data_IF_204868518157
#
_entry.id   IF_204868518157
#
_cell.length_a   1.000
_cell.length_b   1.000
_cell.length_c   1.000
_cell.angle_alpha   90.00
_cell.angle_beta   90.00
_cell.angle_gamma   90.00
#
_symmetry.space_group_name_H-M   'P 1'
#
loop_
_entity.id
_entity.type
_entity.pdbx_description
1 polymer ?
#
# COMPACT_ATOMS: atom_id res chain seq x y z
N UNK A 1 -13.42 -9.06 12.17
CA UNK A 1 -12.58 -7.82 13.54
C UNK A 1 -13.01 -6.96 14.25
N UNK A 2 -14.14 -6.12 13.77
CA UNK A 2 -14.73 -5.23 14.42
C UNK A 2 -15.39 -5.97 16.16
N UNK A 3 -15.63 -7.01 16.17
CA UNK A 3 -16.23 -7.35 17.28
C UNK A 3 -14.94 -7.74 18.46
N UNK A 4 -13.70 -7.87 17.92
CA UNK A 4 -12.35 -7.28 18.75
C UNK A 4 -12.23 -6.03 18.80
N UNK A 5 -12.23 -5.12 18.13
CA UNK A 5 -12.40 -3.50 18.62
C UNK A 5 -13.09 -3.27 19.76
N UNK A 6 -14.28 -3.76 18.89
CA UNK A 6 -15.12 -3.07 20.34
C UNK A 6 -15.38 -3.86 21.37
N UNK A 7 -14.20 -4.86 22.26
CA UNK A 7 -14.35 -4.96 23.51
C UNK A 7 -12.97 -4.85 23.83
N UNK A 8 -12.47 -4.05 23.14
CA UNK A 8 -10.86 -3.34 23.59
C UNK A 8 -10.89 -2.58 24.62
N UNK A 9 -10.38 -2.16 25.70
CA UNK A 9 -10.30 -0.83 26.78
C UNK A 9 -8.57 -0.71 26.84
N UNK A 10 -8.40 0.71 26.62
CA UNK A 10 -9.75 1.82 26.16
C UNK A 10 -10.32 1.64 25.34
N UNK A 11 -11.77 2.16 25.03
CA UNK A 11 -13.26 2.32 23.82
C UNK A 11 -12.15 2.91 23.01
N UNK A 12 -11.75 1.76 21.59
CA UNK A 12 -11.54 2.67 20.26
C UNK A 12 -12.75 3.37 19.57
N UNK A 13 -12.52 4.46 19.15
CA UNK A 13 -13.32 5.82 18.74
C UNK A 13 -13.11 5.81 17.14
N UNK A 14 -11.57 5.41 16.38
CA UNK A 14 -11.28 5.62 15.33
C UNK A 14 -10.76 4.37 14.74
N UNK A 15 -10.78 3.73 13.64
CA UNK A 15 -10.61 2.88 12.81
C UNK A 15 -9.81 2.92 11.93
N UNK A 16 -8.58 2.89 11.68
CA UNK A 16 -7.72 3.39 10.24
C UNK A 16 -6.95 2.10 10.08
N UNK A 17 -7.12 1.70 8.49
CA UNK A 17 -7.03 0.78 7.48
C UNK A 17 -5.91 2.04 6.79
N UNK A 18 -4.68 1.02 7.23
CA UNK A 18 -3.31 1.55 6.60
C UNK A 18 -2.63 0.75 5.31
N UNK A 19 -3.79 -0.47 5.34
CA UNK A 19 -3.22 -1.27 4.42
C UNK A 19 -3.60 -3.02 4.68
N UNK A 20 -4.28 -3.25 5.74
CA UNK A 20 -4.95 -4.65 5.95
C UNK A 20 -6.17 -4.26 5.34
N UNK A 21 -6.34 -4.30 3.74
CA UNK A 21 -7.17 -4.65 2.88
C UNK A 21 -8.91 -5.09 3.37
N UNK A 22 -9.86 -4.73 3.94
CA UNK A 22 -10.92 -5.29 4.50
C UNK A 22 -11.64 -5.59 3.16
N UNK A 23 -11.07 -6.66 2.87
CA UNK A 23 -11.65 -7.15 1.02
C UNK A 23 -12.96 -7.31 1.58
N UNK A 24 -13.67 -7.80 2.28
CA UNK A 24 -14.68 -8.02 2.16
C UNK A 24 -16.22 -7.54 2.58
N UNK A 25 -15.85 -6.40 2.79
CA UNK A 25 -17.19 -5.08 3.37
C UNK A 25 -16.45 -3.46 2.56
N UNK A 26 -17.42 -2.91 2.24
CA UNK A 26 -17.47 -1.41 1.30
C UNK A 26 -17.43 -0.61 2.86
N UNK A 27 -16.97 0.58 2.16
CA UNK A 27 -16.82 1.50 3.61
C UNK A 27 -18.00 1.70 4.66
N UNK A 28 -19.06 2.03 3.78
CA UNK A 28 -20.62 2.24 4.39
C UNK A 28 -20.32 0.33 5.15
N UNK A 29 -20.12 -0.27 4.84
CA UNK A 29 -20.54 -1.63 5.66
C UNK A 29 -20.28 -1.36 6.80
N UNK A 30 -18.45 -1.35 6.53
CA UNK A 30 -17.37 -1.11 7.86
C UNK A 30 -18.43 -0.33 9.10
N UNK A 31 -18.74 1.03 8.53
CA UNK A 31 -19.48 2.00 9.47
C UNK A 31 -20.80 1.70 9.93
N UNK A 32 -21.31 1.11 9.34
CA UNK A 32 -23.20 0.61 9.72
C UNK A 32 -22.81 -0.86 10.83
N UNK A 33 -21.90 -1.99 9.95
CA UNK A 33 -21.48 -2.92 11.24
C UNK A 33 -21.02 -2.42 12.69
N UNK A 34 -19.86 -1.64 12.68
CA UNK A 34 -19.74 -1.42 13.54
C UNK A 34 -20.32 -0.69 14.51
N UNK A 35 -21.29 0.50 13.69
CA UNK A 35 -22.56 1.32 14.50
C UNK A 35 -23.20 0.34 15.19
N UNK A 36 -23.71 -0.45 14.24
CA UNK A 36 -24.36 -1.93 15.19
C UNK A 36 -24.23 -2.71 15.75
N UNK A 37 -22.46 -2.34 16.06
CA UNK A 37 -21.73 -3.46 17.75
C UNK A 37 -21.83 -2.44 18.34
N UNK A 38 -21.56 -1.05 18.35
CA UNK A 38 -21.71 0.03 19.50
C UNK A 38 -22.56 -0.12 20.71
N UNK A 39 -22.61 -0.64 21.65
CA UNK A 39 -23.60 -0.49 22.88
C UNK A 39 -23.95 0.28 23.37
N UNK A 40 -22.78 1.79 23.75
CA UNK A 40 -22.66 3.01 23.74
C UNK A 40 -24.16 4.15 23.23
N UNK A 41 -24.87 3.89 24.67
CA UNK A 41 -25.81 5.19 24.00
C UNK A 41 -25.48 6.68 23.75
N UNK A 42 -24.10 6.70 24.17
CA UNK A 42 -23.90 8.04 23.83
C UNK A 42 -23.09 8.24 22.18
N UNK A 43 -22.82 7.09 21.35
CA UNK A 43 -22.71 7.04 20.18
C UNK A 43 -23.48 6.52 19.33
N UNK A 44 -24.05 7.93 18.60
CA UNK A 44 -24.97 7.44 17.77
C UNK A 44 -24.97 7.65 15.96
N UNK A 45 -23.27 7.77 16.03
CA UNK A 45 -23.34 7.67 14.56
C UNK A 45 -21.88 7.03 14.00
N UNK A 46 -21.51 7.07 12.77
CA UNK A 46 -20.18 6.90 12.29
C UNK A 46 -19.93 7.49 11.22
N UNK A 47 -18.75 8.28 11.09
CA UNK A 47 -18.19 8.96 9.31
C UNK A 47 -17.20 7.60 8.75
N UNK A 48 -17.35 8.25 7.54
CA UNK A 48 -16.40 7.01 6.90
C UNK A 48 -16.59 7.90 5.27
N UNK A 49 -15.93 7.50 4.00
CA UNK A 49 -16.06 8.38 3.50
C UNK A 49 -16.31 7.86 1.74
N UNK A 50 -17.62 7.97 1.54
CA UNK A 50 -18.70 7.38 0.71
C UNK A 50 -17.73 7.20 -0.74
N UNK A 51 -18.39 6.65 -2.15
CA UNK A 51 -17.73 6.14 -3.36
C UNK A 51 -17.56 6.98 -4.05
N UNK A 52 -18.00 8.71 -3.43
CA UNK A 52 -17.91 9.77 -4.66
C UNK A 52 -17.04 10.62 -3.46
N UNK A 53 -15.33 9.81 -2.96
CA UNK A 53 -14.74 10.35 -2.05
C UNK A 53 -15.20 11.91 -1.29
N UNK A 54 -16.36 11.62 -0.92
CA UNK A 54 -17.57 12.42 0.11
C UNK A 54 -17.18 12.19 1.42
N UNK A 55 -16.89 12.70 2.50
CA UNK A 55 -17.08 12.55 3.40
C UNK A 55 -18.88 12.76 4.06
N UNK A 56 -19.11 11.02 4.97
CA UNK A 56 -20.14 10.75 5.25
C UNK A 56 -20.70 10.71 6.43
N UNK A 57 -21.46 10.91 7.08
CA UNK A 57 -22.68 10.55 8.43
C UNK A 57 -23.20 9.73 8.02
N UNK A 58 -23.28 8.21 8.95
CA UNK A 58 -23.95 7.13 9.34
C UNK A 58 -25.02 7.14 10.41
N UNK A 59 -26.12 7.61 10.79
CA UNK A 59 -26.83 7.74 11.78
C UNK A 59 -27.27 6.32 12.09
N UNK A 60 -27.73 5.69 13.40
CA UNK A 60 -28.54 4.38 13.70
C UNK A 60 -29.51 4.46 13.87
N UNK A 61 -30.58 4.76 12.61
CA UNK A 61 -31.80 4.87 11.99
C UNK A 61 -31.08 4.68 10.15
N UNK A 62 -30.09 4.16 9.66
CA UNK A 62 -29.72 3.64 8.44
C UNK A 62 -29.02 5.06 7.89
N UNK A 63 -30.02 6.25 8.39
CA UNK A 63 -29.75 7.16 7.15
C UNK A 63 -28.30 8.03 6.94
N UNK A 64 -27.95 8.29 5.91
CA UNK A 64 -26.59 9.00 5.94
C UNK A 64 -27.33 10.36 5.52
N UNK A 65 -26.62 11.35 5.96
CA UNK A 65 -26.09 12.99 5.51
C UNK A 65 -24.15 13.08 4.90
N UNK A 66 -24.21 14.13 4.14
CA UNK A 66 -23.12 15.21 4.47
C UNK A 66 -22.44 15.69 5.53
N UNK A 67 -21.33 15.27 5.86
CA UNK A 67 -20.55 15.49 7.33
C UNK A 67 -20.53 16.86 7.58
N UNK A 68 -19.98 17.92 6.16
CA UNK A 68 -20.07 18.98 6.03
C UNK A 68 -21.39 20.02 6.29
N UNK A 69 -22.64 19.54 6.05
CA UNK A 69 -23.74 19.93 6.36
C UNK A 69 -24.15 19.44 7.57
N UNK A 70 -24.00 18.38 8.18
CA UNK A 70 -23.97 18.06 9.51
C UNK A 70 -23.26 18.81 10.83
N UNK A 71 -24.55 18.56 11.69
CA UNK A 71 -24.08 19.10 13.18
C UNK A 71 -23.13 18.47 13.40
N UNK A 72 -22.27 17.58 13.30
CA UNK A 72 -21.60 16.61 13.56
C UNK A 72 -20.16 16.78 13.78
N UNK A 73 -19.69 17.83 12.88
CA UNK A 73 -18.56 18.42 12.56
C UNK A 73 -18.03 18.81 14.43
N UNK A 74 -18.84 19.19 15.11
CA UNK A 74 -19.16 19.90 16.11
C UNK A 74 -19.05 19.25 17.45
N UNK A 75 -19.44 17.85 17.22
CA UNK A 75 -19.92 16.66 17.88
C UNK A 75 -19.33 15.16 17.76
N UNK A 76 -17.86 15.57 17.15
CA UNK A 76 -17.05 13.91 17.21
C UNK A 76 -16.83 12.88 18.24
N UNK A 77 -17.48 13.48 19.67
CA UNK A 77 -17.35 12.78 20.45
C UNK A 77 -18.51 11.58 21.00
N UNK A 78 -19.50 11.97 19.73
CA UNK A 78 -20.42 11.05 19.48
C UNK A 78 -20.64 9.89 18.57
N UNK A 79 -19.31 9.70 17.89
CA UNK A 79 -19.60 9.31 16.64
C UNK A 79 -17.93 8.45 16.58
N UNK A 80 -18.16 7.35 15.83
CA UNK A 80 -17.23 6.26 15.30
C UNK A 80 -16.64 6.81 14.46
N UNK A 81 -15.29 6.75 13.86
CA UNK A 81 -15.33 7.25 12.43
C UNK A 81 -13.84 6.09 11.89
N UNK A 82 -14.26 5.85 10.40
CA UNK A 82 -13.56 4.72 10.06
C UNK A 82 -13.02 5.69 8.86
N UNK A 83 -11.60 5.00 8.49
CA UNK A 83 -11.00 5.70 7.38
C UNK A 83 -10.28 5.00 6.56
N UNK A 84 -10.40 4.38 5.12
CA UNK A 84 -9.56 3.42 4.61
C UNK A 84 -8.34 3.66 4.03
N UNK A 85 -7.51 2.67 3.21
CA UNK A 85 -6.08 2.90 2.51
C UNK A 85 -6.03 3.97 1.87
N UNK A 86 -7.04 4.33 1.10
CA UNK A 86 -7.09 5.67 0.22
C UNK A 86 -7.01 6.82 1.07
N UNK A 87 -7.83 7.28 2.04
CA UNK A 87 -8.32 8.27 2.53
C UNK A 87 -7.30 8.50 3.75
N UNK A 88 -6.82 7.54 4.21
CA UNK A 88 -5.19 7.61 5.13
C UNK A 88 -4.10 8.17 4.38
N UNK A 89 -4.25 7.38 3.20
CA UNK A 89 -2.97 8.51 2.35
C UNK A 89 -3.54 9.28 1.26
N UNK A 90 -3.35 11.01 1.62
CA UNK A 90 -3.26 11.96 1.32
C UNK A 90 -1.92 12.19 0.20
N UNK A 91 -2.00 12.22 -0.82
CA UNK A 91 -1.29 12.35 -1.85
C UNK A 91 0.07 12.86 -0.93
N UNK A 92 1.21 12.58 -1.66
CA UNK A 92 2.44 13.35 -1.59
C UNK A 92 2.63 13.57 -2.86
N UNK A 93 2.38 15.19 -2.83
CA UNK A 93 2.59 16.33 -3.98
C UNK A 93 4.31 15.67 -4.46
N UNK A 94 4.59 15.38 -5.79
CA UNK A 94 5.68 14.85 -6.12
C UNK A 94 6.75 16.11 -6.27
N UNK A 95 6.82 16.89 -5.64
CA UNK A 95 7.29 18.24 -4.88
C UNK A 95 8.05 18.21 -3.59
N UNK A 96 7.57 16.99 -2.81
CA UNK A 96 8.17 16.71 -1.71
C UNK A 96 9.21 16.29 -1.30
N UNK A 97 10.90 17.12 -2.01
CA UNK A 97 12.10 16.76 -1.07
C UNK A 97 11.84 16.82 0.57
N UNK A 98 12.34 15.57 0.75
CA UNK A 98 12.48 15.40 2.15
C UNK A 98 13.61 16.42 2.39
N UNK A 99 13.45 17.59 3.11
CA UNK A 99 14.53 18.41 3.54
C UNK A 99 15.64 17.72 4.34
N UNK A 100 17.17 18.02 4.31
CA UNK A 100 18.20 18.06 5.00
C UNK A 100 17.86 18.13 6.46
N UNK A 101 16.85 18.82 6.96
CA UNK A 101 16.76 19.19 8.67
C UNK A 101 15.16 18.89 8.72
N UNK A 102 15.05 18.39 9.80
CA UNK A 102 13.66 17.68 10.17
C UNK A 102 12.82 19.68 10.72
N UNK A 103 12.71 20.05 10.23
CA UNK A 103 11.13 21.74 10.49
C UNK A 103 10.64 20.52 11.53
N UNK A 104 9.86 21.25 12.27
CA UNK A 104 8.99 20.44 13.58
C UNK A 104 7.36 21.45 12.81
N UNK A 105 7.28 22.54 11.67
CA UNK A 105 6.19 23.04 11.37
C UNK A 105 5.95 22.16 9.79
N UNK A 106 7.40 21.08 9.05
CA UNK A 106 6.98 20.22 8.09
C UNK A 106 6.01 18.71 7.75
N UNK A 107 6.24 19.02 8.86
CA UNK A 107 5.42 17.63 9.76
C UNK A 107 3.59 17.72 9.52
N UNK A 108 3.39 19.22 9.49
CA UNK A 108 2.01 19.54 9.65
C UNK A 108 1.56 20.12 8.29
N UNK A 109 2.44 19.63 7.09
CA UNK A 109 1.88 19.55 5.72
C UNK A 109 1.96 18.17 5.19
N UNK A 110 2.32 17.00 5.79
CA UNK A 110 1.97 15.98 5.49
C UNK A 110 0.65 15.43 6.34
N UNK A 111 -0.67 14.94 5.71
CA UNK A 111 -1.33 14.37 6.09
C UNK A 111 -2.62 15.93 5.96
N UNK A 112 -2.93 16.27 5.00
CA UNK A 112 -4.13 16.87 4.20
C UNK A 112 -5.59 15.87 3.71
N UNK A 113 -5.86 14.94 4.21
CA UNK A 113 -6.91 14.74 3.64
C UNK A 113 -8.60 14.78 4.04
N UNK A 114 -8.33 14.94 5.79
CA UNK A 114 -9.43 15.59 5.97
C UNK A 114 -9.17 15.58 7.55
N UNK A 115 -9.37 17.32 7.79
CA UNK A 115 -8.81 17.74 9.41
C UNK A 115 -9.95 17.30 10.30
N UNK A 116 -10.21 16.33 10.68
CA UNK A 116 -11.39 15.82 11.87
C UNK A 116 -10.14 16.25 13.14
N UNK A 117 -11.40 17.10 13.72
CA UNK A 117 -11.18 17.54 15.19
C UNK A 117 -11.76 16.16 16.06
N UNK A 118 -10.89 15.34 16.16
CA UNK A 118 -10.94 14.14 17.09
C UNK A 118 -11.05 14.81 18.72
N UNK A 119 -11.76 14.10 19.87
CA UNK A 119 -12.30 14.35 21.34
C UNK A 119 -10.31 14.32 21.40
N UNK A 120 -10.65 15.29 22.61
CA UNK A 120 -9.47 14.65 23.72
C UNK A 120 -9.38 13.24 23.99
N UNK A 121 -8.34 12.46 24.33
CA UNK A 121 -7.86 11.24 25.08
C UNK A 121 -8.61 10.11 23.81
N UNK A 122 -8.46 10.23 22.55
CA UNK A 122 -9.21 9.61 21.55
C UNK A 122 -8.22 8.56 21.20
N UNK A 123 -8.85 6.84 21.17
CA UNK A 123 -8.15 5.91 21.07
C UNK A 123 -8.50 5.15 19.77
N UNK A 124 -7.66 4.78 18.49
CA UNK A 124 -7.29 4.99 17.45
C UNK A 124 -6.69 3.51 16.94
N UNK A 125 -7.73 2.41 16.60
CA UNK A 125 -6.82 0.75 15.77
C UNK A 125 -6.51 1.25 14.29
N UNK A 126 -5.25 0.65 14.24
CA UNK A 126 -4.60 0.89 13.14
C UNK A 126 -4.37 -0.53 12.69
N UNK A 127 -4.98 -0.95 11.26
CA UNK A 127 -4.36 -2.04 10.69
C UNK A 127 -3.21 -2.34 10.52
N UNK A 128 -2.94 -3.75 10.74
CA UNK A 128 -1.41 -4.12 9.59
C UNK A 128 -1.74 -5.16 8.78
N UNK A 129 -0.73 -4.85 7.59
CA UNK A 129 -1.06 -5.74 6.40
C UNK A 129 -0.03 -5.42 5.32
N UNK A 130 -0.14 -6.60 4.99
CA UNK A 130 1.02 -7.35 3.61
C UNK A 130 1.80 -6.10 2.95
N UNK A 131 3.31 -5.78 2.81
CA UNK A 131 3.43 -4.34 2.12
C UNK A 131 2.86 -3.25 2.62
N UNK A 132 3.75 -3.26 4.28
CA UNK A 132 3.49 -1.93 5.30
C UNK A 132 3.94 -1.46 5.24
N UNK A 133 4.50 -0.05 4.34
CA UNK A 133 6.11 0.53 4.67
C UNK A 133 5.64 1.33 5.54
N UNK A 134 7.16 1.72 6.32
CA UNK A 134 6.73 2.52 7.49
C UNK A 134 6.55 3.77 7.08
N UNK A 135 6.47 4.87 6.06
CA UNK A 135 6.31 6.09 5.98
C UNK A 135 4.05 5.71 5.95
N UNK A 136 3.78 4.95 4.90
CA UNK A 136 2.38 4.74 4.55
C UNK A 136 2.29 4.41 6.20
N UNK A 137 2.63 3.37 6.79
CA UNK A 137 2.31 2.99 8.02
C UNK A 137 2.24 4.43 9.26
N UNK A 138 3.59 5.36 9.19
CA UNK A 138 3.28 6.55 9.64
C UNK A 138 2.39 7.74 9.21
N UNK A 139 2.32 7.75 8.00
CA UNK A 139 1.41 8.76 7.93
C UNK A 139 -0.24 8.44 8.10
N UNK A 140 -0.53 7.29 8.09
CA UNK A 140 -1.97 7.04 8.42
C UNK A 140 -1.56 7.36 10.16
N UNK A 141 -0.86 6.83 10.80
CA UNK A 141 -1.08 7.04 12.41
C UNK A 141 -0.94 8.63 12.46
N UNK A 142 -0.44 9.35 11.75
CA UNK A 142 -0.03 10.68 12.05
C UNK A 142 -1.03 11.33 11.98
N UNK A 143 -2.29 11.00 11.35
CA UNK A 143 -3.82 11.12 10.91
C UNK A 143 -4.50 11.77 12.46
N UNK A 144 -3.87 11.18 13.53
CA UNK A 144 -4.35 11.01 15.13
C UNK A 144 -3.22 12.30 15.32
N UNK A 145 -3.77 13.99 15.02
CA UNK A 145 -3.26 14.69 15.63
C UNK A 145 -2.96 14.70 16.74
N UNK A 146 -2.32 15.01 17.47
CA UNK A 146 -1.58 15.56 19.17
C UNK A 146 -1.68 13.66 19.77
N UNK A 147 -1.01 13.15 18.68
CA UNK A 147 -0.75 11.84 19.47
C UNK A 147 0.32 11.72 20.31
N UNK A 148 -0.36 11.28 21.73
CA UNK A 148 0.61 10.89 22.98
C UNK A 148 0.23 12.04 23.68
N UNK A 149 -0.35 13.41 23.21
CA UNK A 149 -0.77 14.50 24.45
C UNK A 149 -2.11 13.93 24.16
N UNK A 150 -2.66 12.76 24.76
CA UNK A 150 -3.96 12.49 24.66
C UNK A 150 -4.55 11.18 23.97
N UNK A 151 -4.37 11.60 22.80
CA UNK A 151 -4.91 10.49 21.80
C UNK A 151 -3.79 9.30 21.90
N UNK A 152 -4.11 8.04 21.69
CA UNK A 152 -3.38 6.60 21.97
C UNK A 152 -4.20 5.81 20.55
N UNK A 153 -2.98 4.83 20.74
CA UNK A 153 -3.42 3.82 19.68
C UNK A 153 -3.12 2.29 20.26
N UNK A 154 -3.54 1.19 18.90
CA UNK A 154 -3.73 -0.07 19.03
C UNK A 154 -3.65 -0.34 18.09
N UNK A 155 -2.69 -1.57 18.22
CA UNK A 155 -2.26 -2.03 16.12
C UNK A 155 -3.09 -3.42 16.32
N UNK A 156 -3.27 -3.61 15.27
CA UNK A 156 -4.38 -4.88 15.01
C UNK A 156 -4.04 -5.48 13.85
N UNK A 157 -2.97 -6.77 14.03
CA UNK A 157 -1.86 -7.80 12.92
C UNK A 157 -2.75 -8.60 12.79
N UNK A 158 -3.60 -9.03 11.66
CA UNK A 158 -3.89 -10.29 10.90
C UNK A 158 -3.23 -11.89 11.71
N UNK A 159 -3.93 -12.62 11.84
CA UNK A 159 -2.97 -13.74 12.45
C UNK A 159 -2.12 -14.35 11.46
N UNK A 160 -1.68 -13.84 9.80
CA UNK A 160 -0.96 -14.23 8.91
C UNK A 160 0.19 -12.95 9.09
N UNK A 161 -0.31 -11.68 9.38
CA UNK A 161 1.01 -10.88 9.85
C UNK A 161 1.91 -11.07 11.39
N UNK A 162 0.86 -11.24 12.58
CA UNK A 162 1.78 -11.43 13.45
C UNK A 162 2.52 -11.66 13.50
N UNK A 163 2.72 -13.39 13.12
CA UNK A 163 3.69 -14.34 13.23
C UNK A 163 5.04 -13.49 13.05
N UNK A 164 4.57 -13.17 11.42
CA UNK A 164 5.89 -12.12 10.42
C UNK A 164 6.57 -10.84 11.30
N UNK A 165 6.06 -10.43 11.97
CA UNK A 165 6.26 -9.30 12.77
C UNK A 165 7.05 -10.20 14.05
N UNK A 166 6.77 -11.29 14.57
CA UNK A 166 7.44 -11.56 15.58
C UNK A 166 8.72 -12.08 15.21
N UNK A 167 9.05 -13.09 14.62
CA UNK A 167 9.87 -13.93 13.44
C UNK A 167 11.01 -12.72 13.23
N UNK A 168 10.58 -11.78 12.75
CA UNK A 168 11.63 -10.61 12.21
C UNK A 168 12.10 -9.96 13.14
N UNK A 169 11.38 -9.63 14.46
CA UNK A 169 11.88 -8.70 15.58
C UNK A 169 12.55 -9.23 16.46
N UNK A 170 12.06 -10.65 16.54
CA UNK A 170 12.94 -11.61 17.65
C UNK A 170 14.43 -11.90 17.30
N UNK A 171 15.15 -10.51 17.92
CA UNK A 171 16.19 -10.88 17.83
C UNK A 171 16.93 -11.54 19.61
N UNK A 172 16.35 -13.09 19.91
CA UNK A 172 17.17 -13.28 21.26
C UNK A 172 16.01 -12.92 22.38
N UNK A 173 14.42 -12.23 21.69
CA UNK A 173 13.79 -12.53 22.68
C UNK A 173 12.38 -13.77 23.14
N UNK A 174 12.62 -14.54 24.09
CA UNK A 174 11.89 -15.54 24.74
C UNK A 174 10.62 -15.75 23.64
N UNK A 175 9.90 -16.65 23.35
CA UNK A 175 8.52 -16.78 22.18
C UNK A 175 7.69 -16.44 23.16
N UNK A 176 7.78 -15.70 24.12
CA UNK A 176 6.29 -15.45 25.13
C UNK A 176 6.07 -13.80 25.11
N UNK A 177 6.92 -13.26 25.08
CA UNK A 177 6.84 -11.30 25.16
C UNK A 177 5.66 -10.79 24.00
N UNK A 178 4.82 -9.87 24.58
CA UNK A 178 4.17 -9.49 22.89
C UNK A 178 4.72 -8.55 22.27
N UNK A 179 4.45 -8.72 21.10
CA UNK A 179 4.64 -7.48 20.43
C UNK A 179 4.29 -6.28 20.78
N UNK A 180 5.49 -5.19 20.83
CA UNK A 180 5.77 -4.51 21.17
C UNK A 180 5.40 -2.97 19.71
N UNK A 181 5.39 -1.77 20.15
CA UNK A 181 5.13 -0.63 19.14
C UNK A 181 6.81 -0.61 18.30
N UNK A 182 7.63 -1.16 19.04
CA UNK A 182 9.10 -1.01 18.41
C UNK A 182 8.95 -2.08 17.19
N UNK A 183 8.42 -3.45 17.78
CA UNK A 183 8.94 -4.02 16.82
C UNK A 183 8.01 -4.05 15.25
N UNK A 184 6.87 -3.17 15.93
CA UNK A 184 5.84 -2.78 14.56
C UNK A 184 6.87 -2.34 13.46
N UNK A 185 7.28 -1.02 14.11
CA UNK A 185 7.88 0.23 13.67
C UNK A 185 9.50 -0.98 12.38
N UNK A 186 10.17 -1.17 13.50
CA UNK A 186 10.85 -1.97 12.90
C UNK A 186 10.51 -3.23 11.53
N UNK A 187 9.68 -4.01 11.93
CA UNK A 187 8.48 -4.45 10.87
C UNK A 187 8.29 -3.66 10.04
N UNK A 188 7.54 -2.62 9.74
CA UNK A 188 7.36 -1.72 8.76
C UNK A 188 8.48 -1.35 7.98
N UNK A 189 9.33 -0.75 8.81
CA UNK A 189 11.15 -0.48 8.02
C UNK A 189 11.83 -1.45 7.13
N UNK A 190 11.65 -2.88 7.63
CA UNK A 190 12.07 -4.36 6.88
C UNK A 190 10.87 -4.46 5.51
N UNK A 191 9.94 -4.57 5.93
CA UNK A 191 8.81 -4.53 4.86
C UNK A 191 9.06 -3.41 3.40
N UNK A 192 9.48 -1.96 3.91
CA UNK A 192 9.90 -0.85 3.03
C UNK A 192 11.81 -1.51 2.23
N UNK A 193 12.04 -1.77 3.24
CA UNK A 193 13.63 -2.35 2.39
C UNK A 193 13.38 -3.08 1.62
N UNK A 194 11.91 -4.41 1.64
CA UNK A 194 11.64 -5.12 0.72
C UNK A 194 11.41 -4.91 -0.26
N UNK A 195 10.21 -3.69 -0.20
CA UNK A 195 9.61 -3.03 -1.58
C UNK A 195 10.79 -2.52 -2.59
N UNK A 196 11.62 -1.76 -1.54
CA UNK A 196 12.68 -0.91 -2.32
C UNK A 196 13.75 -2.04 -3.34
N UNK A 197 14.57 -3.47 -2.33
CA UNK A 197 14.81 -4.04 -3.10
C UNK A 197 14.43 -4.55 -4.40
N UNK A 198 12.68 -5.33 -4.14
CA UNK A 198 11.78 -5.35 -5.49
C UNK A 198 11.87 -4.37 -6.43
N UNK A 199 11.57 -3.21 -5.92
CA UNK A 199 11.88 -2.19 -7.02
C UNK A 199 13.18 -2.25 -8.02
N UNK A 200 14.13 -2.51 -7.24
CA UNK A 200 15.36 -2.17 -7.61
C UNK A 200 15.55 -3.67 -8.53
N UNK A 201 14.90 -4.62 -8.17
CA UNK A 201 14.66 -5.84 -9.23
C UNK A 201 14.50 -5.99 -10.44
N UNK A 202 12.94 -5.05 -10.52
CA UNK A 202 12.45 -4.89 -11.89
C UNK A 202 13.00 -3.67 -12.96
N UNK A 203 13.91 -3.07 -11.93
CA UNK A 203 14.37 -1.88 -12.80
C UNK A 203 15.18 -2.51 -13.35
N UNK A 204 16.44 -3.20 -12.45
CA UNK A 204 17.53 -3.78 -13.68
C UNK A 204 17.01 -5.21 -14.64
N UNK A 205 16.17 -5.84 -14.32
CA UNK A 205 15.29 -6.75 -15.37
C UNK A 205 15.05 -5.82 -16.39
N UNK A 206 14.11 -4.60 -16.25
CA UNK A 206 14.13 -3.79 -17.27
C UNK A 206 14.84 -3.29 -17.90
N UNK A 207 16.23 -2.92 -17.53
CA UNK A 207 17.37 -2.35 -17.62
C UNK A 207 17.98 -3.21 -18.59
N UNK A 208 18.47 -4.91 -18.08
CA UNK A 208 19.25 -5.55 -19.22
C UNK A 208 18.03 -5.80 -20.66
N UNK A 209 16.49 -6.31 -20.06
CA UNK A 209 15.80 -6.21 -21.19
C UNK A 209 16.16 -5.15 -22.58
N UNK A 210 16.22 -3.53 -21.72
CA UNK A 210 16.20 -2.58 -23.01
C UNK A 210 17.50 -2.58 -23.26
N UNK A 211 18.87 -3.48 -22.76
CA UNK A 211 20.26 -3.19 -23.83
C UNK A 211 20.01 -4.50 -24.75
N UNK A 212 19.64 -5.67 -24.19
CA UNK A 212 19.05 -6.57 -24.90
C UNK A 212 18.70 -6.05 -27.05
N UNK A 213 17.16 -5.81 -26.41
CA UNK A 213 16.40 -5.12 -27.30
C UNK A 213 17.67 -3.71 -28.57
N UNK A 214 18.06 -2.71 -27.77
CA UNK A 214 19.26 -2.18 -28.05
C UNK A 214 20.42 -2.52 -29.16
N UNK A 215 21.02 -3.67 -28.48
CA UNK A 215 21.86 -4.68 -29.11
C UNK A 215 21.42 -5.20 -30.52
N UNK A 216 20.17 -6.07 -30.60
CA UNK A 216 19.47 -6.29 -31.47
C UNK A 216 18.78 -5.55 -32.77
N UNK A 217 18.77 -4.06 -32.50
CA UNK A 217 18.50 -3.03 -32.97
C UNK A 217 19.82 -2.68 -33.90
N UNK A 218 21.16 -2.60 -33.21
CA UNK A 218 22.29 -2.12 -34.04
C UNK A 218 22.82 -3.62 -34.52
N UNK A 219 22.28 -4.49 -34.44
CA UNK A 219 22.82 -5.56 -34.91
C UNK A 219 22.16 -5.50 -36.71
N UNK A 220 20.68 -5.38 -36.21
CA UNK A 220 19.67 -5.50 -37.25
C UNK A 220 20.28 -4.14 -38.38
N UNK A 221 20.61 -2.98 -37.72
CA UNK A 221 20.67 -1.92 -38.72
C UNK A 221 22.22 -2.39 -39.31
N UNK A 222 22.92 -3.56 -39.05
CA UNK A 222 24.48 -3.99 -39.59
C UNK A 222 23.86 -5.02 -40.30
N UNK A 223 23.15 -5.89 -40.28
CA UNK A 223 22.78 -7.24 -40.96
C UNK A 223 21.81 -6.93 -41.96
N UNK A 224 20.76 -6.53 -41.05
CA UNK A 224 19.30 -6.18 -41.77
C UNK A 224 18.68 -7.38 -41.39
N UNK A 225 18.96 -8.47 -40.75
CA UNK A 225 18.47 -9.66 -40.04
C UNK A 225 16.84 -9.27 -39.69
N UNK A 226 15.85 -9.32 -40.22
CA UNK A 226 14.54 -9.19 -39.21
C UNK A 226 14.23 -10.66 -38.14
N UNK A 227 14.94 -11.78 -38.47
CA UNK A 227 14.24 -13.08 -37.80
C UNK A 227 15.14 -13.06 -36.64
N UNK A 228 16.46 -12.24 -36.54
CA UNK A 228 17.32 -11.81 -35.13
C UNK A 228 16.92 -10.64 -34.41
N UNK A 229 16.09 -10.04 -35.27
CA UNK A 229 15.80 -8.62 -34.64
C UNK A 229 14.67 -9.38 -33.68
N UNK A 230 13.54 -9.87 -34.33
CA UNK A 230 12.40 -10.26 -33.48
C UNK A 230 12.34 -11.16 -32.55
N UNK A 231 13.33 -12.04 -32.70
CA UNK A 231 14.06 -12.57 -31.38
C UNK A 231 14.55 -11.61 -29.87
N UNK A 232 15.21 -10.75 -30.28
CA UNK A 232 15.51 -9.79 -29.59
C UNK A 232 14.72 -8.67 -28.63
N UNK A 233 13.62 -8.46 -29.33
CA UNK A 233 12.72 -7.60 -29.13
C UNK A 233 11.18 -8.02 -28.48
N UNK A 234 10.90 -9.54 -29.17
CA UNK A 234 9.69 -9.86 -28.63
C UNK A 234 9.53 -10.63 -27.09
N UNK A 235 8.53 -9.93 -26.26
CA UNK A 235 8.54 -10.58 -24.95
C UNK A 235 7.78 -12.47 -25.34
N UNK A 236 8.06 -13.21 -24.27
CA UNK A 236 7.13 -14.29 -24.49
C UNK A 236 5.53 -13.86 -23.67
N UNK A 237 4.88 -14.37 -24.45
CA UNK A 237 2.88 -14.43 -24.37
C UNK A 237 2.76 -15.07 -23.44
N UNK A 238 3.56 -16.14 -23.34
CA UNK A 238 3.44 -16.88 -21.93
C UNK A 238 4.36 -17.58 -21.31
N UNK A 239 4.64 -18.00 -20.04
CA UNK A 239 5.61 -19.03 -19.70
C UNK A 239 4.98 -19.94 -19.04
N UNK A 240 5.89 -21.47 -19.50
CA UNK A 240 5.34 -22.49 -18.50
C UNK A 240 5.47 -22.51 -16.64
N UNK A 241 4.47 -22.83 -16.36
CA UNK A 241 4.20 -23.37 -14.84
C UNK A 241 6.16 -23.48 -14.45
N UNK A 242 6.49 -24.62 -14.73
CA UNK A 242 7.90 -24.51 -13.80
C UNK A 242 8.82 -23.84 -13.97
N UNK A 243 8.93 -22.18 -15.11
CA UNK A 243 9.56 -21.16 -14.91
C UNK A 243 8.94 -20.27 -14.05
N UNK A 244 7.32 -20.34 -13.95
CA UNK A 244 6.93 -19.32 -12.63
C UNK A 244 6.99 -20.01 -11.29
N UNK A 245 6.81 -21.06 -11.03
CA UNK A 245 6.99 -21.76 -9.93
C UNK A 245 7.99 -22.78 -9.37
N UNK A 246 8.77 -23.30 -10.26
CA UNK A 246 9.97 -24.38 -10.32
C UNK A 246 10.73 -23.87 -9.46
N UNK A 247 11.69 -24.36 -8.96
CA UNK A 247 12.61 -24.20 -7.74
C UNK A 247 13.86 -23.39 -8.83
N UNK A 248 13.74 -21.80 -8.47
CA UNK A 248 15.03 -21.18 -9.26
C UNK A 248 16.36 -21.15 -8.20
N UNK A 249 17.43 -21.26 -9.61
CA UNK A 249 18.65 -21.34 -8.61
C UNK A 249 19.29 -19.82 -8.14
N UNK A 250 18.05 -19.22 -8.85
CA UNK A 250 18.87 -17.69 -8.09
C UNK A 250 19.63 -16.92 -9.04
N UNK A 251 19.87 -18.03 -10.55
CA UNK A 251 20.80 -17.24 -11.85
C UNK A 251 20.16 -16.14 -12.60
N UNK A 252 21.06 -14.89 -12.82
CA UNK A 252 20.83 -14.05 -13.23
C UNK A 252 20.50 -14.64 -15.19
N UNK A 253 19.29 -15.17 -15.81
CA UNK A 253 18.84 -15.48 -16.56
C UNK A 253 19.24 -14.74 -18.04
N UNK A 254 20.20 -13.92 -17.87
CA UNK A 254 20.71 -12.76 -19.01
C UNK A 254 21.79 -13.10 -19.95
N UNK A 255 21.82 -12.51 -21.40
CA UNK A 255 22.28 -12.97 -22.35
C UNK A 255 23.98 -11.91 -21.87
N UNK A 256 24.58 -13.30 -21.96
CA UNK A 256 25.81 -12.97 -21.73
C UNK A 256 26.40 -11.79 -22.32
N UNK A 257 25.93 -10.89 -23.50
CA UNK A 257 26.65 -9.85 -24.39
C UNK A 257 26.40 -8.89 -23.32
N UNK A 258 25.09 -9.04 -23.17
CA UNK A 258 24.05 -7.62 -22.20
C UNK A 258 25.12 -7.34 -21.02
N UNK A 259 25.55 -8.35 -20.59
CA UNK A 259 26.03 -8.49 -18.97
C UNK A 259 27.15 -7.69 -19.35
N UNK A 260 27.82 -8.14 -19.66
CA UNK A 260 29.45 -7.66 -20.30
C UNK A 260 29.46 -6.30 -20.99
N UNK A 261 28.25 -5.74 -21.59
CA UNK A 261 27.98 -4.31 -21.70
C UNK A 261 28.50 -3.31 -21.02
N UNK A 262 29.14 -2.05 -20.86
CA UNK A 262 29.60 -1.11 -19.95
C UNK A 262 28.16 -0.77 -19.28
N UNK A 263 27.12 -0.45 -19.64
CA UNK A 263 25.71 -0.45 -18.81
C UNK A 263 25.26 -1.69 -17.96
N UNK A 264 25.78 -2.76 -18.48
CA UNK A 264 25.25 -4.36 -17.85
C UNK A 264 26.00 -4.13 -16.87
N UNK A 265 27.30 -4.51 -16.83
CA UNK A 265 28.13 -4.31 -15.56
C UNK A 265 27.79 -3.16 -14.60
N UNK A 266 27.36 -2.00 -15.09
CA UNK A 266 27.25 -1.00 -13.67
C UNK A 266 25.51 -1.32 -13.48
N UNK A 267 24.68 -2.18 -14.31
CA UNK A 267 22.86 -2.46 -13.43
C UNK A 267 23.68 -3.94 -12.93
N UNK A 268 24.65 -4.63 -13.26
CA UNK A 268 25.12 -5.58 -11.92
C UNK A 268 26.03 -5.30 -10.98
N UNK A 269 26.66 -4.27 -11.12
CA UNK A 269 27.72 -3.35 -9.60
C UNK A 269 26.62 -3.15 -8.52
N UNK A 270 25.46 -2.27 -9.38
CA UNK A 270 24.57 -2.01 -7.98
C UNK A 270 23.58 -2.81 -7.70
N UNK A 271 23.43 -4.01 -8.42
CA UNK A 271 22.53 -5.15 -7.87
C UNK A 271 23.25 -5.80 -6.50
N UNK A 272 24.70 -5.76 -6.81
CA UNK A 272 25.59 -6.69 -5.50
C UNK A 272 25.94 -5.31 -4.96
N UNK A 273 25.96 -4.21 -4.82
CA UNK A 273 25.83 -2.83 -3.78
C UNK A 273 24.66 -3.24 -2.91
N UNK A 274 23.44 -3.36 -3.52
CA UNK A 274 22.23 -2.95 -2.65
C UNK A 274 21.55 -4.43 -2.54
N UNK A 275 22.76 -5.63 -2.77
CA UNK A 275 22.17 -6.68 -1.94
C UNK A 275 20.99 -7.31 -2.49
N UNK A 276 20.97 -7.36 -4.30
CA UNK A 276 19.60 -7.57 -4.79
C UNK A 276 19.84 -8.53 -5.53
N UNK A 277 18.92 -10.12 -5.32
CA UNK A 277 18.65 -11.03 -6.32
C UNK A 277 17.47 -10.96 -7.44
N UNK A 278 17.93 -10.59 -8.63
CA UNK A 278 16.74 -10.52 -9.62
C UNK A 278 16.31 -11.96 -9.91
N UNK A 279 15.03 -12.43 -9.26
CA UNK A 279 14.35 -13.89 -9.53
C UNK A 279 13.57 -13.47 -10.73
N UNK A 280 13.15 -14.97 -10.91
CA UNK A 280 11.56 -15.07 -12.12
C UNK A 280 10.74 -14.85 -11.55
N UNK A 281 10.56 -14.48 -10.23
CA UNK A 281 9.05 -13.87 -9.63
C UNK A 281 8.61 -12.47 -9.87
N UNK A 282 9.91 -11.60 -10.20
CA UNK A 282 10.17 -10.20 -10.40
C UNK A 282 8.97 -10.18 -11.78
N UNK A 283 9.97 -10.94 -12.96
CA UNK A 283 9.37 -10.76 -14.18
C UNK A 283 7.93 -11.03 -14.43
N UNK A 284 7.57 -12.29 -13.61
CA UNK A 284 6.37 -12.79 -13.84
C UNK A 284 4.96 -11.25 -13.01
N UNK A 285 5.73 -11.04 -11.92
CA UNK A 285 5.13 -9.47 -11.14
C UNK A 285 4.75 -8.79 -11.96
N UNK A 286 5.81 -8.00 -12.93
CA UNK A 286 5.96 -6.98 -13.84
C UNK A 286 4.66 -7.47 -14.61
N UNK A 287 4.72 -8.44 -15.40
CA UNK A 287 3.98 -9.36 -16.51
C UNK A 287 2.14 -8.86 -15.81
N UNK A 288 2.14 -9.28 -14.93
CA UNK A 288 0.48 -9.62 -14.08
C UNK A 288 0.40 -7.54 -14.06
N UNK A 289 1.40 -6.98 -13.44
CA UNK A 289 0.94 -5.30 -13.45
C UNK A 289 0.96 -4.84 -14.98
N UNK A 290 1.59 -5.06 -15.81
CA UNK A 290 0.82 -4.74 -17.28
C UNK A 290 -0.24 -5.25 -17.40
N UNK A 291 -0.56 -6.53 -17.17
CA UNK A 291 -2.03 -7.16 -17.50
C UNK A 291 -3.11 -6.65 -16.93
N UNK A 292 -2.93 -5.89 -15.84
CA UNK A 292 -3.81 -5.18 -15.00
C UNK A 292 -3.70 -3.48 -15.44
N UNK A 293 -2.70 -3.24 -15.67
CA UNK A 293 -3.30 -1.60 -16.91
C UNK A 293 -3.61 -1.80 -18.09
N UNK A 294 -3.26 -3.01 -18.65
CA UNK A 294 -4.35 -2.80 -19.91
C UNK A 294 -6.10 -3.58 -19.45
N UNK A 295 -6.39 -4.24 -18.44
CA UNK A 295 -7.62 -3.99 -18.13
C UNK A 295 -8.42 -3.15 -17.69
N UNK A 296 -7.27 -1.85 -16.94
CA UNK A 296 -8.20 -1.04 -16.77
C UNK A 296 -8.24 0.22 -17.68
N UNK A 297 -7.18 0.33 -18.56
CA UNK A 297 -7.25 1.12 -19.63
C UNK A 297 -8.64 1.03 -20.50
N UNK A 298 -9.48 -0.59 -20.33
CA UNK A 298 -10.43 -1.25 -21.75
C UNK A 298 -11.76 -0.53 -20.32
N UNK A 299 -11.91 -0.41 -19.40
CA UNK A 299 -12.84 0.43 -18.46
C UNK A 299 -13.45 1.72 -18.60
N UNK A 300 -12.83 2.52 -19.58
CA UNK A 300 -13.51 3.65 -20.08
C UNK A 300 -14.60 3.83 -21.14
N UNK A 301 -15.50 2.95 -20.53
CA UNK A 301 -16.86 3.24 -21.14
C UNK A 301 -17.51 4.42 -20.84
N UNK A 302 -17.22 5.83 -21.89
CA UNK A 302 -18.38 6.70 -21.25
C UNK A 302 -19.75 6.00 -22.24
N UNK A 303 -20.82 6.04 -21.53
CA UNK A 303 -21.59 5.79 -21.51
C UNK A 303 -22.50 7.41 -22.53
N UNK A 304 -22.11 7.73 -23.74
CA UNK A 304 -23.03 8.47 -24.28
C UNK A 304 -24.15 9.03 -24.31
N UNK A 305 -24.81 9.89 -23.63
CA UNK A 305 -26.49 9.31 -23.46
C UNK A 305 -27.16 9.65 -24.69
N UNK A 306 -26.80 10.34 -25.56
CA UNK A 306 -26.99 10.80 -27.02
C UNK A 306 -27.00 9.95 -27.91
N UNK A 307 -26.68 8.81 -28.00
CA UNK A 307 -26.37 7.18 -29.02
C UNK A 307 -28.72 7.28 -29.03
N UNK A 308 -29.14 7.70 -30.18
CA UNK A 308 -29.97 6.85 -30.56
C UNK A 308 -30.46 5.75 -30.90
N UNK A 309 -30.96 4.75 -29.52
CA UNK A 309 -31.42 3.29 -30.08
C UNK A 309 -32.22 2.85 -31.27
N UNK A 310 -31.00 2.18 -32.20
CA UNK A 310 -31.54 1.35 -33.50
C UNK A 310 -32.55 -0.02 -33.12
#
# INVERSE_FOLDING_TARGET
MLRKIVKLGPKVRVLLDVGAQILELDNYEVAREWLKLEESFHIHSAVFFGRDDELLVLKRDGKTESFVSSNLSKQLDQALVYLDEAHTQSEISPQCVIPHRIDPNFATTWCSGTDLKLPVDTRAAVTLGPNLAKDKFVQGCMGMRKLGNGHSLVFLAPPDIYPHIQQETSTEKSKTESVGVSDVLLWTMQEGFRQIQHGFAIWADQGFQYLKRSQGWDNFRSDGDIGALGSAIQEPESRPLLEMYGVDDGSLKVDHCVLNSPNGKEITRQLIEFNVIVTNSVRVQEEQEREVDHEVEKERNIDDPNLPRR
#
